data_IF_477881934776
#
_entry.id   IF_477881934776
#
_cell.length_a   1.000
_cell.length_b   1.000
_cell.length_c   1.000
_cell.angle_alpha   90.00
_cell.angle_beta   90.00
_cell.angle_gamma   90.00
#
_symmetry.space_group_name_H-M   'P 1'
#
loop_
_entity.id
_entity.type
_entity.pdbx_description
1 polymer ?
#
# COMPACT_ATOMS: atom_id res chain seq x y z
N UNK A 1 19.23 -20.88 -5.72
CA UNK A 1 18.82 -19.76 -4.88
C UNK A 1 17.57 -19.31 -5.64
N UNK A 2 17.54 -19.65 -7.39
CA UNK A 2 16.70 -18.73 -8.03
C UNK A 2 15.03 -18.54 -7.38
N UNK A 3 14.68 -18.93 -6.85
CA UNK A 3 13.30 -18.62 -6.19
C UNK A 3 13.10 -17.88 -5.34
N UNK A 4 14.12 -17.62 -4.08
CA UNK A 4 14.11 -16.56 -3.20
C UNK A 4 14.84 -15.12 -3.97
N UNK A 5 15.30 -14.80 -5.48
CA UNK A 5 15.73 -14.02 -6.16
C UNK A 5 14.53 -13.24 -6.64
N UNK A 6 13.58 -12.43 -5.87
CA UNK A 6 12.41 -11.56 -6.05
C UNK A 6 12.41 -10.54 -4.98
N UNK A 7 12.24 -9.10 -5.82
CA UNK A 7 11.68 -7.86 -5.00
C UNK A 7 10.15 -7.57 -4.65
N UNK A 8 10.49 -6.64 -4.35
CA UNK A 8 9.08 -6.11 -3.67
C UNK A 8 8.52 -5.49 -4.79
N UNK A 9 8.91 -4.50 -5.94
CA UNK A 9 8.42 -3.96 -6.93
C UNK A 9 8.18 -5.39 -8.23
N UNK A 10 8.70 -6.41 -7.94
CA UNK A 10 8.30 -7.03 -8.59
C UNK A 10 6.98 -8.17 -8.18
N UNK A 11 6.62 -8.66 -6.94
CA UNK A 11 5.76 -8.67 -6.10
C UNK A 11 4.42 -7.63 -6.67
N UNK A 12 4.79 -6.46 -7.09
CA UNK A 12 3.72 -5.69 -6.67
C UNK A 12 3.05 -5.26 -7.89
N UNK A 13 3.99 -5.26 -9.46
CA UNK A 13 3.52 -5.17 -10.90
C UNK A 13 3.16 -6.43 -11.09
N UNK A 14 3.73 -7.66 -10.67
CA UNK A 14 3.20 -8.99 -11.28
C UNK A 14 2.41 -9.38 -10.19
N UNK A 15 2.82 -9.88 -9.13
CA UNK A 15 1.85 -11.14 -8.34
C UNK A 15 0.69 -10.08 -7.92
N UNK A 16 0.78 -8.85 -7.06
CA UNK A 16 -0.21 -7.94 -6.78
C UNK A 16 -1.01 -7.50 -7.94
N UNK A 17 -0.70 -7.09 -9.27
CA UNK A 17 -1.23 -6.67 -10.46
C UNK A 17 -2.20 -7.89 -10.96
N UNK A 18 -1.62 -9.41 -10.83
CA UNK A 18 -2.05 -10.45 -11.34
C UNK A 18 -3.60 -10.73 -10.70
N UNK A 19 -2.75 -11.03 -9.17
CA UNK A 19 -4.12 -11.07 -7.93
C UNK A 19 -5.57 -9.76 -8.23
N UNK A 20 -5.57 -8.77 -8.80
CA UNK A 20 -6.14 -7.54 -8.84
C UNK A 20 -7.38 -8.10 -10.38
N UNK A 21 -6.36 -8.86 -11.23
CA UNK A 21 -7.33 -8.62 -12.26
C UNK A 21 -8.12 -9.89 -12.50
N UNK A 22 -7.52 -11.21 -11.35
CA UNK A 22 -7.94 -12.22 -11.52
C UNK A 22 -9.54 -12.10 -10.70
N UNK A 23 -9.28 -11.16 -9.65
CA UNK A 23 -10.41 -10.94 -8.62
C UNK A 23 -11.74 -10.07 -9.44
N UNK A 24 -11.20 -9.35 -9.79
CA UNK A 24 -11.97 -7.86 -11.52
C UNK A 24 -13.00 -9.06 -11.84
N UNK A 25 -11.85 -10.43 -13.12
CA UNK A 25 -12.61 -11.18 -13.94
C UNK A 25 -13.68 -12.07 -13.50
N UNK A 26 -13.51 -12.80 -12.30
CA UNK A 26 -14.31 -13.49 -11.30
C UNK A 26 -15.39 -13.38 -10.57
N UNK A 27 -15.23 -11.70 -10.37
CA UNK A 27 -16.29 -11.02 -9.75
C UNK A 27 -16.66 -9.61 -10.59
N UNK A 28 -16.54 -9.33 -11.49
CA UNK A 28 -16.92 -8.69 -12.38
C UNK A 28 -17.47 -7.41 -11.58
N UNK A 29 -16.32 -6.98 -10.57
CA UNK A 29 -16.34 -6.07 -9.54
C UNK A 29 -15.20 -5.40 -9.48
N UNK A 30 -15.55 -4.22 -9.38
CA UNK A 30 -14.18 -3.17 -8.57
C UNK A 30 -13.46 -3.76 -7.22
N UNK A 31 -12.40 -3.58 -7.18
CA UNK A 31 -11.65 -4.43 -5.91
C UNK A 31 -11.71 -3.03 -5.10
N UNK A 32 -11.83 -3.31 -3.82
CA UNK A 32 -11.01 -2.66 -2.78
C UNK A 32 -9.64 -3.22 -2.02
N UNK A 33 -9.36 -2.16 -1.93
CA UNK A 33 -7.63 -2.40 -1.79
C UNK A 33 -7.49 -2.08 -0.51
N UNK A 34 -6.75 -2.60 0.64
CA UNK A 34 -6.53 -2.73 2.39
C UNK A 34 -4.89 -2.89 2.35
N UNK A 35 -3.84 -1.85 2.16
CA UNK A 35 -2.32 -1.50 2.05
C UNK A 35 -2.03 -1.41 3.26
N UNK A 36 -1.28 -2.18 3.49
CA UNK A 36 -0.61 -2.17 5.55
C UNK A 36 0.91 -2.03 5.14
N UNK A 37 1.71 -1.23 6.02
CA UNK A 37 3.07 -1.22 5.53
C UNK A 37 3.68 -1.47 4.61
N UNK A 38 4.19 -2.08 4.13
CA UNK A 38 4.84 -2.83 2.72
C UNK A 38 3.70 -2.88 1.45
N UNK A 39 2.52 -3.50 1.98
CA UNK A 39 1.45 -3.45 1.06
C UNK A 39 0.99 -2.12 0.82
N UNK A 40 1.10 -1.04 1.29
CA UNK A 40 1.10 0.33 0.97
C UNK A 40 1.84 0.56 -0.20
N UNK A 41 3.15 0.50 -0.42
CA UNK A 41 4.04 0.72 -1.23
C UNK A 41 3.48 -0.31 -2.77
N UNK A 42 3.55 -1.27 -2.42
CA UNK A 42 3.35 -2.52 -3.07
C UNK A 42 1.88 -2.01 -3.96
N UNK A 43 0.86 -1.81 -2.95
CA UNK A 43 -0.38 -1.30 -3.60
C UNK A 43 0.03 0.29 -4.90
N UNK A 44 0.63 1.04 -4.66
CA UNK A 44 0.66 2.10 -5.05
C UNK A 44 2.11 2.07 -6.14
N UNK A 45 2.44 1.19 -6.54
CA UNK A 45 3.65 0.71 -7.26
C UNK A 45 2.56 -0.37 -8.43
N UNK A 46 1.48 -1.05 -7.98
CA UNK A 46 0.58 -1.42 -8.86
C UNK A 46 -0.39 -0.65 -9.45
N UNK A 47 -0.81 0.25 -8.65
CA UNK A 47 -1.13 1.33 -9.27
C UNK A 47 -0.91 2.42 -10.32
N UNK A 48 0.56 2.24 -10.57
CA UNK A 48 0.99 2.87 -11.74
C UNK A 48 0.99 1.99 -13.32
N UNK A 49 0.38 1.15 -13.10
CA UNK A 49 -0.66 0.24 -14.48
C UNK A 49 -1.74 0.66 -14.36
N UNK A 50 -2.08 1.29 -15.51
CA UNK A 50 -3.88 2.06 -16.15
C UNK A 50 -5.15 1.07 -15.70
N UNK A 51 -4.47 0.01 -16.07
CA UNK A 51 -5.47 -1.06 -16.19
C UNK A 51 -5.86 -1.55 -14.77
N UNK A 52 -4.78 -1.45 -13.57
CA UNK A 52 -4.97 -2.11 -12.25
C UNK A 52 -5.72 -1.12 -11.82
N UNK A 53 -4.83 0.21 -12.02
CA UNK A 53 -5.66 1.43 -11.37
C UNK A 53 -7.36 1.72 -12.01
N UNK A 54 -7.94 1.09 -13.15
CA UNK A 54 -8.86 1.08 -13.25
C UNK A 54 -9.94 0.30 -13.12
N UNK A 55 -9.60 -0.85 -12.63
CA UNK A 55 -9.95 -1.90 -11.95
C UNK A 55 -9.94 -1.91 -10.07
N UNK A 56 -9.70 -0.88 -9.75
CA UNK A 56 -9.90 -0.39 -8.17
C UNK A 56 -10.59 0.36 -8.24
N UNK A 57 -11.84 0.44 -7.27
CA UNK A 57 -12.71 1.05 -6.72
C UNK A 57 -12.41 2.19 -5.53
N UNK A 58 -11.09 1.63 -4.57
CA UNK A 58 -10.86 2.33 -3.40
C UNK A 58 -9.69 1.87 -2.82
N UNK A 59 -9.10 2.35 -1.98
CA UNK A 59 -8.02 2.11 -1.22
C UNK A 59 -7.52 2.64 -0.24
N UNK A 60 -7.59 2.19 0.93
CA UNK A 60 -6.81 2.31 2.48
C UNK A 60 -5.62 1.61 2.25
N UNK A 61 -4.70 3.07 2.88
CA UNK A 61 -3.62 2.50 2.93
C UNK A 61 -3.08 2.62 4.50
N UNK A 62 -2.44 1.97 5.08
CA UNK A 62 -2.43 1.78 6.65
C UNK A 62 -0.57 2.39 6.86
N UNK A 63 -0.31 3.48 7.57
CA UNK A 63 1.02 3.20 7.89
C UNK A 63 2.20 3.17 6.53
N UNK A 64 2.27 4.39 5.73
CA UNK A 64 3.04 4.29 4.57
C UNK A 64 4.49 4.48 4.90
N UNK A 65 5.21 3.88 4.70
CA UNK A 65 6.74 3.91 4.78
C UNK A 65 7.32 4.81 4.13
N UNK A 66 7.04 5.56 4.48
CA UNK A 66 8.10 6.99 4.21
C UNK A 66 9.96 6.35 3.78
N UNK A 67 9.66 7.01 2.57
CA UNK A 67 10.53 6.88 1.56
C UNK A 67 11.77 7.22 1.75
N UNK A 68 12.94 6.18 1.23
CA UNK A 68 14.34 5.55 1.82
C UNK A 68 15.25 6.91 0.94
N UNK A 69 16.24 8.15 1.55
CA UNK A 69 16.98 8.78 1.32
C UNK A 69 18.49 8.58 2.03
N UNK A 70 18.38 8.58 3.42
CA UNK A 70 19.42 8.93 4.51
C UNK A 70 18.96 8.52 6.00
N UNK A 71 18.93 7.28 6.46
CA UNK A 71 18.83 6.43 7.53
C UNK A 71 19.62 7.42 8.57
N UNK A 72 19.26 8.22 9.23
CA UNK A 72 19.90 9.09 10.28
C UNK A 72 18.89 10.07 11.37
N UNK A 73 17.53 9.84 11.03
CA UNK A 73 16.55 11.13 10.52
C UNK A 73 15.66 10.45 12.18
N UNK A 74 16.05 11.50 12.58
CA UNK A 74 15.05 12.00 14.11
C UNK A 74 13.71 12.13 14.12
N UNK A 75 12.88 11.55 13.12
CA UNK A 75 11.72 11.36 12.81
C UNK A 75 10.96 10.05 13.08
N UNK A 76 11.84 8.99 12.28
CA UNK A 76 11.25 7.68 13.02
C UNK A 76 11.34 7.72 14.66
N UNK A 77 12.86 8.17 15.14
CA UNK A 77 12.54 7.96 16.57
C UNK A 77 11.92 9.13 16.97
N UNK A 78 11.36 10.08 16.65
CA UNK A 78 9.79 10.72 17.30
C UNK A 78 8.53 10.27 16.57
N UNK A 79 8.40 8.95 16.18
CA UNK A 79 7.21 8.34 15.55
C UNK A 79 7.11 7.12 16.90
N UNK A 80 8.56 6.69 17.08
CA UNK A 80 8.74 5.51 18.00
C UNK A 80 8.83 6.16 19.49
N UNK A 81 8.76 7.68 19.91
CA UNK A 81 8.94 8.24 20.94
C UNK A 81 7.77 8.45 21.55
N UNK A 82 6.96 8.93 20.61
CA UNK A 82 5.37 9.16 20.51
C UNK A 82 4.50 7.95 20.69
N UNK A 83 4.95 6.84 20.41
CA UNK A 83 4.56 5.75 20.97
C UNK A 83 4.04 5.32 22.09
N UNK A 84 4.48 6.69 23.15
CA UNK A 84 4.75 6.52 24.51
C UNK A 84 2.95 7.01 24.94
N UNK A 85 2.77 7.93 23.67
CA UNK A 85 1.44 8.72 24.06
C UNK A 85 0.22 7.70 23.68
N UNK A 86 0.46 6.61 23.32
CA UNK A 86 -0.87 5.30 22.49
C UNK A 86 -2.10 6.01 23.63
N UNK A 87 -2.38 6.15 24.79
CA UNK A 87 -3.82 6.61 24.77
C UNK A 87 -4.53 7.81 24.72
N UNK A 88 -3.66 8.30 23.25
CA UNK A 88 -5.28 9.53 22.85
C UNK A 88 -5.32 9.15 21.07
N UNK A 89 -5.85 8.12 20.68
CA UNK A 89 -5.88 7.36 19.11
C UNK A 89 -7.52 8.04 18.99
N UNK A 90 -7.59 9.01 18.18
CA UNK A 90 -8.93 9.37 17.71
C UNK A 90 -8.74 8.76 15.90
N UNK A 91 -9.63 7.54 15.42
CA UNK A 91 -10.17 7.63 14.76
C UNK A 91 -9.86 7.67 13.25
N UNK A 92 -8.68 8.05 13.33
CA UNK A 92 -7.92 8.08 11.76
C UNK A 92 -7.02 7.43 11.12
N UNK A 93 -6.75 6.58 11.82
CA UNK A 93 -6.12 5.35 11.56
C UNK A 93 -6.37 4.39 10.14
N UNK A 94 -7.58 5.29 9.40
CA UNK A 94 -8.21 4.58 8.13
C UNK A 94 -7.53 6.11 7.06
N UNK A 95 -6.78 5.74 6.64
CA UNK A 95 -6.05 6.73 5.57
C UNK A 95 -7.05 6.54 4.90
N UNK A 96 -8.32 7.03 4.15
CA UNK A 96 -9.10 6.78 3.08
C UNK A 96 -8.64 8.00 2.25
N UNK A 97 -7.90 7.33 1.59
CA UNK A 97 -7.70 7.94 0.05
C UNK A 97 -8.57 7.80 -1.04
N UNK A 98 -9.83 8.80 -0.60
CA UNK A 98 -10.31 8.53 -1.97
C UNK A 98 -9.68 9.78 -2.74
N UNK A 99 -8.62 8.96 -3.64
CA UNK A 99 -8.28 9.44 -5.58
C UNK A 99 -9.24 9.03 -5.90
N UNK A 100 -9.92 10.25 -6.60
CA UNK A 100 -10.94 10.40 -7.53
C UNK A 100 -10.03 9.77 -8.89
N UNK A 101 -9.80 8.59 -9.09
CA UNK A 101 -8.84 7.75 -10.68
C UNK A 101 -10.09 8.03 -11.53
N UNK A 102 -9.22 9.60 -12.20
CA UNK A 102 -9.59 9.89 -13.20
C UNK A 102 -8.96 9.85 -14.52
#
# INVERSE_FOLDING_TARGET
MKFWDWSWQELALYDLGEMIRYIYSETNSKVIIVGHSQGTIMSLAAFTQPDISEMVEAAALLYPISYLEHITTRFVLRLVKMGNDLETVPRQAIVRCYLPVH
#
